data_IF_005894125853
#
_entry.id   IF_005894125853
#
_cell.length_a   1.000
_cell.length_b   1.000
_cell.length_c   1.000
_cell.angle_alpha   90.00
_cell.angle_beta   90.00
_cell.angle_gamma   90.00
#
_symmetry.space_group_name_H-M   'P 1'
#
loop_
_entity.id
_entity.type
_entity.pdbx_description
1 polymer ?
#
# COMPACT_ATOMS: atom_id res chain seq x y z
N UNK A 1 10.26 -18.81 11.65
CA UNK A 1 11.45 -18.59 11.88
C UNK A 1 11.31 -17.17 10.04
N UNK A 2 10.73 -16.22 10.39
CA UNK A 2 10.91 -14.92 9.69
C UNK A 2 10.53 -13.57 10.32
N UNK A 3 9.92 -13.64 11.55
CA UNK A 3 10.27 -12.28 13.01
C UNK A 3 11.33 -11.86 13.08
N UNK A 4 12.42 -12.09 12.79
CA UNK A 4 13.60 -11.69 13.17
C UNK A 4 14.24 -11.19 12.12
N UNK A 5 13.87 -11.12 10.76
CA UNK A 5 14.23 -10.29 9.84
C UNK A 5 13.53 -9.42 9.57
N UNK A 6 12.66 -9.06 9.90
CA UNK A 6 11.83 -7.78 10.11
C UNK A 6 12.08 -6.96 11.13
N UNK A 7 12.96 -7.46 12.37
CA UNK A 7 13.43 -6.31 13.51
C UNK A 7 14.24 -6.16 13.37
N UNK A 8 15.12 -6.68 12.07
CA UNK A 8 16.87 -6.89 12.45
C UNK A 8 17.34 -5.43 12.05
N UNK A 9 16.96 -4.77 11.30
CA UNK A 9 17.32 -3.37 10.67
C UNK A 9 16.76 -2.02 12.52
N UNK A 10 15.83 -2.33 12.91
CA UNK A 10 15.41 -1.68 13.51
C UNK A 10 16.41 -1.88 14.85
N UNK A 11 16.50 -2.90 15.26
CA UNK A 11 17.95 -3.32 16.32
C UNK A 11 19.55 -2.72 15.91
N UNK A 12 19.77 -2.90 14.36
CA UNK A 12 20.78 -2.18 13.53
C UNK A 12 21.47 -0.57 14.01
N UNK A 13 19.88 -0.26 14.06
CA UNK A 13 19.61 1.19 13.90
C UNK A 13 19.74 1.85 15.48
N UNK A 14 18.95 1.04 16.34
CA UNK A 14 19.43 1.49 17.57
C UNK A 14 21.07 1.56 18.44
N UNK A 15 21.66 0.42 17.87
CA UNK A 15 22.86 0.41 17.90
C UNK A 15 23.78 1.61 17.62
N UNK A 16 23.68 1.86 16.10
CA UNK A 16 24.59 2.68 15.22
C UNK A 16 24.01 4.44 16.04
N UNK A 17 23.22 4.69 17.04
CA UNK A 17 22.45 5.79 17.23
C UNK A 17 22.64 6.33 18.86
N UNK A 18 22.63 4.98 19.42
CA UNK A 18 23.00 4.93 20.81
C UNK A 18 24.73 5.23 21.32
N UNK A 19 24.73 6.38 22.15
CA UNK A 19 26.56 6.47 22.59
C UNK A 19 26.53 4.94 23.32
N UNK A 20 27.84 4.97 23.01
CA UNK A 20 28.61 3.92 23.94
C UNK A 20 29.16 4.28 25.66
N UNK A 21 28.72 3.88 26.38
CA UNK A 21 29.19 3.91 27.55
C UNK A 21 30.90 4.55 27.43
N UNK A 22 31.30 3.89 27.00
CA UNK A 22 32.53 4.11 27.33
C UNK A 22 33.14 4.87 26.69
N UNK A 23 32.82 5.71 25.47
CA UNK A 23 33.42 6.76 24.72
C UNK A 23 32.48 8.05 24.47
N UNK A 24 30.97 7.51 24.98
CA UNK A 24 30.17 8.62 24.60
C UNK A 24 29.97 9.28 23.36
N UNK A 25 30.51 8.35 22.41
CA UNK A 25 29.96 8.38 20.71
C UNK A 25 29.21 7.07 20.61
N UNK A 26 28.50 7.23 19.46
CA UNK A 26 27.77 6.83 18.47
C UNK A 26 28.62 6.01 17.58
N UNK A 27 28.82 4.95 17.68
CA UNK A 27 29.16 3.69 16.55
C UNK A 27 29.39 4.33 14.90
N UNK A 28 27.90 5.42 14.55
CA UNK A 28 28.17 5.54 13.32
C UNK A 28 29.03 6.89 13.27
N UNK A 29 28.80 7.82 14.69
CA UNK A 29 30.07 9.07 14.72
C UNK A 29 31.17 8.43 14.42
N UNK A 30 31.96 7.71 14.79
CA UNK A 30 33.21 7.21 14.83
C UNK A 30 33.96 6.50 13.56
N UNK A 31 32.41 6.19 12.52
CA UNK A 31 32.79 5.49 11.28
C UNK A 31 32.61 6.82 10.26
N UNK A 32 31.27 7.62 10.14
CA UNK A 32 31.65 8.65 9.29
C UNK A 32 31.61 9.96 9.96
N UNK A 33 32.47 10.07 11.24
CA UNK A 33 32.72 11.39 11.23
C UNK A 33 31.38 12.47 12.06
N UNK A 34 30.10 11.75 11.96
CA UNK A 34 29.12 12.93 11.94
C UNK A 34 28.08 12.34 12.62
N UNK A 35 26.81 12.80 13.46
CA UNK A 35 26.38 12.41 14.11
C UNK A 35 24.68 11.13 13.05
N UNK A 36 24.22 10.45 13.03
CA UNK A 36 23.50 10.35 12.99
C UNK A 36 21.65 10.58 12.10
N UNK A 37 21.49 11.57 11.59
CA UNK A 37 20.17 12.42 11.44
C UNK A 37 19.32 11.86 10.70
N UNK A 38 18.21 10.98 11.23
CA UNK A 38 17.26 10.24 10.02
C UNK A 38 16.03 11.08 10.34
N UNK A 39 15.56 12.18 9.73
CA UNK A 39 14.39 12.49 9.48
C UNK A 39 13.00 11.36 9.69
N UNK A 40 12.75 11.34 10.84
CA UNK A 40 11.90 10.96 11.45
C UNK A 40 10.55 10.28 10.60
N UNK A 41 10.52 11.01 9.69
CA UNK A 41 9.24 10.89 7.97
C UNK A 41 9.82 9.97 7.94
N UNK A 42 11.08 9.33 7.52
CA UNK A 42 10.68 8.00 6.56
C UNK A 42 10.91 6.88 6.76
N UNK A 43 11.12 6.40 8.60
CA UNK A 43 10.33 4.91 8.83
C UNK A 43 9.13 4.52 8.69
N UNK A 44 8.28 5.74 8.93
CA UNK A 44 6.49 5.86 8.68
C UNK A 44 6.53 5.44 7.10
N UNK A 45 7.28 5.68 6.05
CA UNK A 45 6.79 6.39 4.87
C UNK A 45 6.92 5.56 3.91
N UNK A 46 7.39 4.38 3.97
CA UNK A 46 7.75 2.97 3.06
C UNK A 46 6.81 2.39 3.36
N UNK A 47 5.88 1.83 4.26
CA UNK A 47 5.21 1.07 3.88
C UNK A 47 3.68 1.79 4.14
N UNK A 48 3.44 3.05 4.07
CA UNK A 48 2.11 3.59 3.70
C UNK A 48 2.53 4.27 1.86
N UNK A 49 3.79 4.58 1.20
CA UNK A 49 3.51 4.88 0.28
C UNK A 49 3.46 3.64 -0.77
N UNK A 50 3.58 2.29 0.02
CA UNK A 50 3.61 1.49 -1.40
C UNK A 50 1.82 1.31 -1.31
N UNK A 51 0.85 1.76 -0.70
CA UNK A 51 -0.35 1.63 -0.59
C UNK A 51 -1.14 2.58 -0.68
N UNK A 52 -0.66 3.94 -1.31
CA UNK A 52 -1.61 4.79 -1.36
C UNK A 52 -1.24 5.64 -2.42
N UNK A 53 -0.85 5.46 -3.97
CA UNK A 53 -0.83 5.65 -4.91
C UNK A 53 -2.12 5.54 -5.23
N UNK A 54 -3.02 6.88 -5.53
CA UNK A 54 -4.55 6.89 -5.99
C UNK A 54 -3.96 6.55 -7.60
N UNK A 55 -4.73 5.80 -7.75
CA UNK A 55 -4.21 5.48 -9.24
C UNK A 55 -5.47 6.08 -10.10
N UNK A 56 -5.60 6.91 -10.38
CA UNK A 56 -6.52 7.67 -10.97
C UNK A 56 -6.81 6.86 -12.59
N UNK A 57 -8.12 6.58 -12.62
CA UNK A 57 -8.74 5.44 -13.29
C UNK A 57 -9.23 6.70 -14.75
N UNK A 58 -8.75 6.41 -15.78
CA UNK A 58 -9.66 6.99 -16.76
C UNK A 58 -11.29 6.21 -17.12
N UNK A 59 -12.02 7.10 -17.64
CA UNK A 59 -13.31 6.57 -18.20
C UNK A 59 -13.27 5.77 -18.84
N UNK A 60 -13.84 4.38 -19.20
CA UNK A 60 -13.56 3.55 -20.13
C UNK A 60 -12.35 1.99 -19.80
N UNK A 61 -11.88 2.64 -18.93
CA UNK A 61 -10.69 1.75 -18.30
C UNK A 61 -11.44 0.24 -17.87
N UNK A 62 -11.09 -0.65 -18.28
CA UNK A 62 -11.45 -2.09 -17.73
C UNK A 62 -11.13 -1.97 -16.03
N UNK A 63 -11.47 -2.45 -15.00
CA UNK A 63 -10.92 -2.90 -13.59
C UNK A 63 -11.87 -4.35 -12.91
N UNK A 64 -11.33 -4.99 -12.43
CA UNK A 64 -11.64 -5.94 -11.32
C UNK A 64 -11.93 -5.13 -10.35
N UNK A 65 -13.62 -5.86 -9.63
CA UNK A 65 -13.78 -5.14 -8.18
C UNK A 65 -13.80 -6.39 -7.45
N UNK A 66 -13.48 -5.40 -5.83
CA UNK A 66 -13.04 -6.57 -4.52
C UNK A 66 -14.03 -7.32 -4.49
N UNK A 67 -14.54 -8.46 -3.85
CA UNK A 67 -15.43 -8.96 -3.45
C UNK A 67 -15.35 -8.94 -1.94
N UNK A 68 -16.70 -8.29 -1.27
CA UNK A 68 -16.39 -8.15 0.16
C UNK A 68 -17.39 -9.14 0.47
N UNK A 69 -16.69 -10.38 1.20
CA UNK A 69 -17.70 -11.44 2.10
C UNK A 69 -18.94 -11.74 0.91
N UNK A 70 -18.87 -12.66 0.47
CA UNK A 70 -20.36 -13.54 0.38
C UNK A 70 -19.91 -14.87 1.34
N UNK A 71 -21.01 -15.54 1.37
CA UNK A 71 -21.69 -16.70 2.36
C UNK A 71 -20.55 -17.70 1.64
N UNK A 72 -20.17 -17.87 0.73
CA UNK A 72 -19.14 -18.94 0.06
C UNK A 72 -18.09 -18.80 0.07
N UNK A 73 -17.36 -18.44 0.73
CA UNK A 73 -16.01 -18.02 1.05
C UNK A 73 -15.25 -19.34 0.99
N UNK A 74 -15.14 -20.23 0.08
CA UNK A 74 -14.44 -21.18 -0.22
C UNK A 74 -12.97 -20.67 -0.46
N UNK A 75 -11.65 -20.94 -0.09
CA UNK A 75 -10.17 -20.75 -0.43
C UNK A 75 -9.89 -20.32 -1.79
N UNK A 76 -10.55 -20.71 -2.89
CA UNK A 76 -10.31 -20.22 -4.03
C UNK A 76 -11.01 -19.85 -5.41
N UNK A 77 -11.99 -18.87 -4.82
CA UNK A 77 -12.87 -18.03 -4.99
C UNK A 77 -11.48 -16.41 -5.21
N UNK A 78 -11.77 -16.08 -6.93
CA UNK A 78 -11.15 -14.88 -6.97
C UNK A 78 -11.55 -13.66 -6.34
N UNK A 79 -10.67 -12.94 -5.27
CA UNK A 79 -10.98 -12.11 -4.42
C UNK A 79 -11.37 -10.93 -5.63
N UNK A 80 -11.37 -10.92 -6.86
CA UNK A 80 -11.72 -9.80 -8.05
C UNK A 80 -12.74 -10.55 -8.51
N UNK A 81 -14.10 -9.80 -8.59
CA UNK A 81 -15.16 -10.43 -9.32
C UNK A 81 -14.95 -9.44 -10.73
N UNK A 82 -15.11 -10.34 -11.75
CA UNK A 82 -15.33 -9.67 -13.02
C UNK A 82 -14.96 -8.57 -13.44
N UNK A 83 -15.34 -8.37 -14.69
CA UNK A 83 -14.86 -7.05 -15.70
C UNK A 83 -16.17 -6.22 -15.70
N UNK A 84 -15.53 -4.94 -15.20
CA UNK A 84 -15.85 -3.49 -15.52
C UNK A 84 -15.49 -2.68 -15.92
N UNK A 85 -16.36 -2.00 -16.74
CA UNK A 85 -16.06 -0.84 -17.16
C UNK A 85 -16.05 0.24 -15.84
N UNK A 86 -15.04 1.53 -16.27
CA UNK A 86 -15.14 2.64 -15.27
C UNK A 86 -16.14 3.54 -16.14
N UNK A 87 -17.50 4.33 -15.59
CA UNK A 87 -17.64 5.41 -16.44
C UNK A 87 -18.14 6.88 -16.25
N UNK A 88 -17.45 7.18 -14.86
CA UNK A 88 -17.62 8.71 -14.32
C UNK A 88 -17.04 8.48 -12.79
N UNK A 89 -16.24 9.74 -12.39
CA UNK A 89 -15.43 9.79 -11.15
C UNK A 89 -16.19 10.59 -10.26
N UNK A 90 -17.30 10.09 -9.53
CA UNK A 90 -18.16 10.85 -8.64
C UNK A 90 -17.47 11.72 -7.34
N UNK A 91 -16.05 11.60 -7.43
CA UNK A 91 -15.70 12.44 -6.44
C UNK A 91 -14.69 12.10 -5.82
N UNK A 92 -13.68 12.25 -4.96
CA UNK A 92 -12.58 11.77 -4.51
C UNK A 92 -12.09 10.62 -4.71
N UNK A 93 -11.98 9.92 -5.50
CA UNK A 93 -11.53 8.61 -5.58
C UNK A 93 -12.74 7.64 -5.85
N UNK A 94 -14.45 8.43 -5.80
CA UNK A 94 -14.96 6.63 -5.98
C UNK A 94 -15.40 7.07 -7.71
N UNK A 95 -15.31 5.91 -7.58
CA UNK A 95 -16.06 5.80 -9.29
C UNK A 95 -17.02 4.48 -9.89
N UNK A 96 -18.12 4.91 -10.72
CA UNK A 96 -19.04 4.54 -11.29
C UNK A 96 -18.53 3.43 -11.84
N UNK A 97 -19.82 2.15 -12.17
CA UNK A 97 -18.87 1.20 -12.71
C UNK A 97 -19.79 0.24 -13.94
N UNK A 98 -19.69 0.30 -14.91
CA UNK A 98 -21.15 -0.45 -15.61
C UNK A 98 -20.32 -1.76 -15.87
N UNK A 99 -21.28 -2.89 -16.22
CA UNK A 99 -20.81 -3.61 -16.74
C UNK A 99 -20.73 -4.20 -18.22
N UNK A 100 -20.13 -5.63 -18.95
CA UNK A 100 -20.01 -5.53 -20.18
C UNK A 100 -21.58 -5.30 -20.91
N UNK A 101 -22.45 -5.40 -20.45
CA UNK A 101 -23.66 -4.97 -20.91
C UNK A 101 -24.50 -3.80 -20.98
N UNK A 102 -23.64 -2.83 -20.40
CA UNK A 102 -23.63 -1.62 -20.44
C UNK A 102 -25.03 -1.07 -19.77
N UNK A 103 -25.09 -1.92 -18.80
CA UNK A 103 -25.72 -1.68 -16.93
C UNK A 103 -24.80 -0.75 -16.07
N UNK A 104 -25.25 0.23 -15.32
CA UNK A 104 -24.72 1.06 -14.61
C UNK A 104 -25.20 0.66 -13.37
N UNK A 105 -24.11 0.14 -12.84
CA UNK A 105 -24.02 -0.18 -11.08
C UNK A 105 -24.57 1.31 -10.29
N UNK A 106 -25.73 1.36 -9.71
CA UNK A 106 -25.86 2.27 -9.55
C UNK A 106 -25.21 2.80 -8.12
N UNK A 107 -24.23 1.81 -7.72
CA UNK A 107 -23.06 2.09 -6.27
C UNK A 107 -21.85 2.49 -6.73
N UNK A 108 -21.41 3.51 -5.95
CA UNK A 108 -20.06 4.47 -6.09
C UNK A 108 -19.09 3.59 -5.55
N UNK A 109 -18.15 3.60 -6.24
CA UNK A 109 -16.97 2.52 -5.60
C UNK A 109 -16.20 3.26 -5.40
N UNK A 110 -15.02 2.59 -4.34
CA UNK A 110 -13.70 3.77 -4.15
C UNK A 110 -12.40 3.25 -4.23
N UNK A 111 -11.57 3.43 -5.41
CA UNK A 111 -10.52 3.35 -5.88
C UNK A 111 -9.45 1.99 -5.08
N UNK A 112 -9.95 1.99 -3.81
CA UNK A 112 -9.16 1.02 -2.95
C UNK A 112 -9.68 -0.55 -2.97
N UNK A 113 -11.23 -0.56 -3.89
CA UNK A 113 -12.16 -1.84 -3.89
C UNK A 113 -11.95 -2.06 -5.27
N UNK A 114 -11.06 -1.07 -6.23
CA UNK A 114 -11.24 -1.40 -7.72
C UNK A 114 -9.42 -1.85 -8.44
N UNK A 115 -9.22 -2.56 -9.32
CA UNK A 115 -8.00 -3.54 -9.56
C UNK A 115 -8.07 -3.21 -11.07
N UNK A 116 -6.98 -2.32 -11.99
CA UNK A 116 -7.20 -2.59 -13.78
C UNK A 116 -6.37 -3.65 -13.95
N UNK A 117 -7.33 -3.92 -14.95
CA UNK A 117 -7.06 -5.27 -15.99
C UNK A 117 -6.14 -5.39 -16.42
N UNK A 118 -4.57 -5.75 -16.30
CA UNK A 118 -3.57 -5.58 -17.11
C UNK A 118 -3.70 -7.14 -18.17
N UNK A 119 -4.14 -7.20 -19.26
CA UNK A 119 -3.83 -8.47 -20.39
C UNK A 119 -2.81 -8.81 -20.24
#
# INVERSE_FOLDING_TARGET
MRRWAEELPQVLWSYHTTPHSSTNKTPFRLTFGTEAVIPIKEYTTRRQQQRLAPKHFQPHDLVLKKITRTTDNNKLTLAWEGQYRITEEVGRGAYCLENLADKKIPRTWNFINLRVYNN
#
